data_IF_982712496377
#
_entry.id   IF_982712496377
#
_cell.length_a   1.000
_cell.length_b   1.000
_cell.length_c   1.000
_cell.angle_alpha   90.00
_cell.angle_beta   90.00
_cell.angle_gamma   90.00
#
_symmetry.space_group_name_H-M   'P 1'
#
loop_
_entity.id
_entity.type
_entity.pdbx_description
1 polymer ?
#
# COMPACT_ATOMS: atom_id res chain seq x y z
N UNK A 1 -17.61 5.80 12.35
CA UNK A 1 -16.82 4.72 13.05
C UNK A 1 -16.62 3.40 11.46
N UNK A 2 -16.34 2.81 11.74
CA UNK A 2 -15.92 1.77 11.02
C UNK A 2 -15.93 0.28 11.34
N UNK A 3 -16.84 -0.73 10.52
CA UNK A 3 -16.82 -2.09 11.48
C UNK A 3 -16.47 -2.91 10.57
N UNK A 4 -15.39 -4.00 10.55
CA UNK A 4 -14.70 -4.51 9.73
C UNK A 4 -15.09 -6.20 10.46
N UNK A 5 -15.83 -6.37 9.40
CA UNK A 5 -16.14 -8.24 9.72
C UNK A 5 -15.13 -9.06 8.99
N UNK A 6 -13.98 -9.54 9.66
CA UNK A 6 -12.92 -10.87 8.77
C UNK A 6 -13.84 -12.34 9.29
N UNK A 7 -14.37 -13.06 8.35
CA UNK A 7 -14.72 -14.60 8.01
C UNK A 7 -13.90 -15.21 7.61
N UNK A 8 -13.55 -16.76 7.76
CA UNK A 8 -12.96 -17.58 7.13
C UNK A 8 -14.17 -18.68 7.30
N UNK A 9 -13.60 -20.00 6.78
CA UNK A 9 -14.38 -21.09 7.43
C UNK A 9 -14.38 -21.55 8.58
N UNK A 10 -13.88 -21.05 9.43
CA UNK A 10 -13.77 -21.75 10.58
C UNK A 10 -14.14 -20.46 12.03
N UNK A 11 -13.94 -19.33 11.64
CA UNK A 11 -13.61 -17.92 12.81
C UNK A 11 -14.84 -17.02 11.81
N UNK A 12 -15.04 -16.25 13.10
CA UNK A 12 -15.95 -14.87 12.30
C UNK A 12 -15.26 -13.49 13.40
N UNK A 13 -14.73 -12.79 13.15
CA UNK A 13 -14.23 -11.76 14.23
C UNK A 13 -14.72 -10.24 13.20
N UNK A 14 -14.95 -9.44 14.12
CA UNK A 14 -15.73 -7.84 13.76
C UNK A 14 -14.45 -7.02 14.97
N UNK A 15 -14.13 -6.24 14.03
CA UNK A 15 -13.15 -4.76 14.46
C UNK A 15 -14.21 -3.69 14.12
N UNK A 16 -13.97 -2.89 15.41
CA UNK A 16 -14.27 -1.41 15.21
C UNK A 16 -13.34 -0.89 15.23
N UNK A 17 -13.07 0.85 14.50
CA UNK A 17 -12.83 1.56 14.55
C UNK A 17 -12.45 2.90 13.71
N UNK A 18 -11.68 4.00 13.76
CA UNK A 18 -12.07 5.28 13.05
C UNK A 18 -11.60 4.70 11.34
N UNK A 19 -10.60 3.93 11.09
CA UNK A 19 -9.81 4.37 9.84
C UNK A 19 -9.59 2.62 9.59
N UNK A 20 -10.14 2.14 8.64
CA UNK A 20 -9.41 0.86 7.57
C UNK A 20 -8.74 0.84 6.59
N UNK A 21 -8.00 -0.01 6.45
CA UNK A 21 -6.75 -0.19 5.18
C UNK A 21 -6.55 -1.72 5.28
N UNK A 22 -7.00 -2.07 4.38
CA UNK A 22 -6.54 -4.10 4.16
C UNK A 22 -6.35 -4.29 2.46
N UNK A 23 -5.41 -5.35 2.57
CA UNK A 23 -4.85 -5.69 1.30
C UNK A 23 -5.81 -7.25 0.74
N UNK A 24 -6.35 -7.69 -0.10
CA UNK A 24 -6.95 -8.94 -0.40
C UNK A 24 -5.84 -9.49 -1.81
N UNK A 25 -5.60 -10.62 -2.07
CA UNK A 25 -4.92 -11.45 -2.45
C UNK A 25 -6.20 -12.34 -3.14
N UNK A 26 -6.00 -12.40 -4.45
CA UNK A 26 -7.14 -13.24 -5.01
C UNK A 26 -6.19 -13.81 -5.83
N UNK A 27 -6.24 -15.23 -6.00
CA UNK A 27 -5.45 -16.59 -7.41
C UNK A 27 -6.38 -15.62 -8.42
N UNK A 28 -5.55 -15.82 -9.27
CA UNK A 28 -5.80 -15.03 -10.59
C UNK A 28 -5.49 -15.93 -11.45
N UNK A 29 -4.53 -16.89 -11.70
CA UNK A 29 -3.90 -17.93 -12.24
C UNK A 29 -3.23 -18.69 -11.46
N UNK A 30 -3.37 -20.33 -11.85
CA UNK A 30 -3.01 -21.55 -11.17
C UNK A 30 -1.93 -22.55 -12.62
N UNK A 31 -0.89 -22.57 -12.34
CA UNK A 31 0.09 -23.43 -13.88
C UNK A 31 0.46 -24.38 -12.43
N UNK A 32 1.06 -25.45 -13.21
CA UNK A 32 1.88 -26.37 -12.53
C UNK A 32 3.21 -25.60 -11.41
N UNK A 33 3.76 -24.57 -12.23
CA UNK A 33 5.29 -23.97 -11.72
C UNK A 33 4.61 -22.43 -10.67
N UNK A 34 4.08 -21.89 -11.04
CA UNK A 34 3.06 -20.47 -10.48
C UNK A 34 2.08 -20.65 -9.84
N UNK A 35 1.71 -19.36 -9.56
CA UNK A 35 0.20 -19.04 -8.60
C UNK A 35 0.82 -17.60 -9.10
N UNK A 36 -0.16 -17.10 -9.83
CA UNK A 36 -0.54 -15.57 -10.33
C UNK A 36 -1.39 -14.79 -8.87
N UNK A 37 -1.45 -13.79 -8.41
CA UNK A 37 -2.36 -13.09 -7.61
C UNK A 37 -2.49 -11.93 -8.22
N UNK A 38 -4.08 -11.46 -7.48
CA UNK A 38 -4.37 -10.06 -8.04
C UNK A 38 -4.41 -9.33 -6.83
N UNK A 39 -3.73 -8.35 -6.26
CA UNK A 39 -3.99 -7.55 -5.16
C UNK A 39 -5.07 -6.48 -5.45
N UNK A 40 -5.57 -6.17 -4.26
CA UNK A 40 -7.10 -5.37 -4.03
C UNK A 40 -6.82 -4.82 -2.97
N UNK A 41 -6.52 -3.11 -2.88
CA UNK A 41 -6.85 -2.46 -1.59
C UNK A 41 -8.00 -1.88 -1.41
N UNK A 42 -8.32 -1.79 -0.19
CA UNK A 42 -9.59 -1.08 0.49
C UNK A 42 -9.12 -0.40 1.39
N UNK A 43 -9.88 1.45 1.96
CA UNK A 43 -9.62 2.00 3.07
C UNK A 43 -11.11 2.46 2.82
N UNK A 44 -11.25 2.74 3.74
CA UNK A 44 -12.57 3.28 4.74
C UNK A 44 -12.87 3.89 6.08
N UNK A 45 -13.43 4.72 6.13
CA UNK A 45 -13.28 5.78 7.53
C UNK A 45 -12.28 7.16 7.32
N UNK A 46 -12.21 7.97 8.45
CA UNK A 46 -11.57 8.92 8.30
C UNK A 46 -9.94 8.81 9.25
N UNK A 47 -8.93 9.64 8.95
CA UNK A 47 -7.90 9.72 9.28
C UNK A 47 -7.30 10.66 8.90
N UNK A 48 -6.04 11.33 10.03
CA UNK A 48 -5.46 12.15 9.56
C UNK A 48 -4.23 11.97 8.59
N UNK A 49 -4.28 12.58 7.10
CA UNK A 49 -3.87 12.12 6.12
C UNK A 49 -1.95 11.66 6.08
N UNK A 50 -1.56 13.01 7.32
CA UNK A 50 -0.38 12.84 7.55
C UNK A 50 0.12 11.48 8.51
N UNK A 51 -0.67 11.09 9.22
CA UNK A 51 -0.25 10.14 10.14
C UNK A 51 -0.37 8.50 9.55
N UNK A 52 -0.82 8.54 8.01
CA UNK A 52 -0.97 7.75 7.33
C UNK A 52 -0.03 6.78 6.81
N UNK A 53 1.36 7.34 6.48
CA UNK A 53 2.51 6.62 6.23
C UNK A 53 2.93 5.90 8.13
N UNK A 54 3.15 6.72 8.82
CA UNK A 54 3.39 6.35 9.80
C UNK A 54 2.93 5.08 10.57
N UNK A 55 1.50 5.09 10.38
CA UNK A 55 0.67 3.96 10.90
C UNK A 55 0.77 2.31 9.28
N UNK A 56 1.18 2.99 8.60
CA UNK A 56 1.27 2.04 7.87
C UNK A 56 2.99 1.14 7.64
N UNK A 57 3.53 1.73 8.39
CA UNK A 57 5.09 1.34 8.67
C UNK A 57 4.65 0.53 9.94
N UNK A 58 3.89 1.18 11.06
CA UNK A 58 3.95 0.29 11.57
C UNK A 58 3.40 -1.00 11.77
N UNK A 59 1.96 -1.32 10.76
CA UNK A 59 1.15 -2.24 10.32
C UNK A 59 2.45 -3.80 9.81
N UNK A 60 3.13 -2.89 8.35
CA UNK A 60 3.79 -3.88 7.79
C UNK A 60 4.76 -4.27 9.19
N UNK A 61 5.30 -3.66 10.12
CA UNK A 61 6.40 -4.56 11.02
C UNK A 61 5.68 -5.12 12.10
N UNK A 62 4.39 -4.99 12.64
CA UNK A 62 3.90 -6.16 13.06
C UNK A 62 3.47 -7.15 12.32
N UNK A 63 3.25 -6.76 10.98
CA UNK A 63 2.25 -8.22 9.75
C UNK A 63 3.83 -8.77 9.78
N UNK A 64 5.08 -8.27 9.63
CA UNK A 64 5.68 -9.30 9.22
C UNK A 64 6.65 -9.81 10.03
N UNK A 65 6.07 -9.45 11.33
CA UNK A 65 6.80 -9.82 12.48
C UNK A 65 6.01 -11.42 13.01
N UNK A 66 4.61 -11.16 12.64
CA UNK A 66 4.22 -12.36 12.77
C UNK A 66 4.46 -13.49 11.86
N UNK A 67 4.39 -13.46 10.53
CA UNK A 67 4.53 -13.88 9.87
C UNK A 67 6.23 -14.67 9.56
N UNK A 68 7.26 -14.16 9.59
CA UNK A 68 8.46 -14.52 9.34
C UNK A 68 9.34 -14.88 10.96
N UNK A 69 9.17 -16.19 10.61
CA UNK A 69 9.58 -17.01 12.38
C UNK A 69 10.72 -16.60 12.07
N UNK A 70 11.76 -16.07 11.73
CA UNK A 70 13.10 -16.38 11.71
C UNK A 70 13.49 -14.66 12.00
N UNK A 71 14.61 -14.16 12.83
CA UNK A 71 15.13 -13.20 12.40
C UNK A 71 15.73 -12.36 11.12
N UNK A 72 16.40 -13.32 10.41
CA UNK A 72 17.18 -13.50 9.19
C UNK A 72 15.97 -13.63 8.06
N UNK A 73 15.21 -13.87 8.12
CA UNK A 73 13.80 -14.51 7.07
C UNK A 73 12.63 -12.77 7.50
N UNK A 74 12.80 -12.46 8.35
CA UNK A 74 12.22 -11.43 8.65
C UNK A 74 13.30 -10.16 8.29
N UNK A 75 14.19 -10.01 8.46
CA UNK A 75 15.20 -9.20 7.97
C UNK A 75 15.41 -9.03 6.43
N UNK A 76 15.57 -9.94 5.80
CA UNK A 76 14.87 -10.53 4.33
C UNK A 76 14.19 -9.63 3.83
N UNK A 77 13.23 -9.88 4.51
CA UNK A 77 11.83 -9.62 4.03
C UNK A 77 11.50 -8.25 3.84
N UNK A 78 11.98 -7.84 5.12
CA UNK A 78 12.47 -5.92 5.07
C UNK A 78 12.76 -5.35 4.57
N UNK A 79 14.24 -5.72 3.99
CA UNK A 79 14.66 -4.90 3.31
C UNK A 79 14.39 -5.27 1.69
N UNK A 80 13.88 -6.48 0.93
CA UNK A 80 13.59 -6.33 -0.07
C UNK A 80 12.02 -5.22 -0.19
N UNK A 81 11.24 -5.88 0.61
CA UNK A 81 10.41 -4.68 0.60
C UNK A 81 10.48 -3.03 0.03
N UNK A 82 11.58 -2.84 1.21
CA UNK A 82 12.37 -1.57 1.65
C UNK A 82 12.91 -0.83 -0.19
N UNK A 83 13.46 -1.95 -0.65
CA UNK A 83 13.83 -2.42 -2.32
C UNK A 83 12.41 -1.93 -2.98
N UNK A 84 11.55 -2.61 -3.13
CA UNK A 84 10.64 -2.54 -3.97
C UNK A 84 9.61 -1.34 -3.77
N UNK A 85 9.63 -0.78 -2.07
CA UNK A 85 8.93 0.62 -2.48
C UNK A 85 9.49 1.89 -2.92
N UNK A 86 10.89 1.74 -2.62
CA UNK A 86 12.29 2.71 -2.90
C UNK A 86 11.92 3.01 -4.42
N UNK A 87 12.03 1.70 -5.28
CA UNK A 87 11.76 1.95 -6.80
C UNK A 87 10.15 2.36 -7.32
N UNK A 88 9.59 2.23 -6.43
CA UNK A 88 8.13 2.51 -6.49
C UNK A 88 7.68 3.83 -6.33
N UNK A 89 8.32 4.22 -5.24
CA UNK A 89 8.34 5.50 -5.09
C UNK A 89 9.27 6.82 -5.68
N UNK A 90 10.14 6.00 -5.82
CA UNK A 90 11.20 7.01 -7.15
C UNK A 90 10.68 7.23 -8.69
N UNK A 91 10.14 6.24 -9.03
CA UNK A 91 8.74 5.98 -10.28
C UNK A 91 7.80 6.74 -10.21
N UNK A 92 6.86 7.39 -9.20
CA UNK A 92 5.75 7.98 -8.97
C UNK A 92 6.40 9.06 -8.66
N UNK A 93 7.59 10.00 -8.02
CA UNK A 93 7.88 11.28 -7.82
C UNK A 93 9.02 11.61 -9.07
N UNK A 94 9.04 10.55 -9.87
CA UNK A 94 9.60 11.15 -11.46
C UNK A 94 8.35 11.26 -12.36
N UNK A 95 7.10 10.66 -12.64
CA UNK A 95 6.02 10.87 -12.56
C UNK A 95 5.66 12.45 -12.39
N UNK A 96 5.53 12.24 -11.27
CA UNK A 96 4.40 13.60 -10.61
C UNK A 96 5.65 15.01 -10.85
N UNK A 97 6.62 14.39 -10.89
CA UNK A 97 7.64 15.87 -11.27
C UNK A 97 7.63 16.35 -13.12
N UNK A 98 7.23 15.82 -14.00
CA UNK A 98 7.26 15.58 -15.27
C UNK A 98 5.49 16.15 -15.12
N UNK A 99 4.18 15.90 -14.45
CA UNK A 99 3.60 16.25 -14.09
C UNK A 99 3.27 17.54 -13.96
N UNK A 100 3.95 17.95 -13.03
CA UNK A 100 4.25 19.36 -12.30
C UNK A 100 4.85 20.36 -13.48
N UNK A 101 5.86 19.77 -14.16
CA UNK A 101 6.33 20.97 -15.29
C UNK A 101 5.62 21.07 -16.26
N UNK A 102 4.85 19.90 -16.98
CA UNK A 102 3.72 20.33 -17.86
C UNK A 102 2.80 21.34 -17.34
N UNK A 103 2.48 21.11 -15.86
CA UNK A 103 1.58 22.14 -15.44
C UNK A 103 2.09 23.76 -15.24
N UNK A 104 3.06 23.62 -14.64
CA UNK A 104 3.75 25.18 -14.86
C UNK A 104 4.22 25.39 -16.06
N UNK A 105 4.31 24.84 -17.41
CA UNK A 105 4.61 25.12 -18.60
C UNK A 105 3.30 25.83 -19.57
N UNK A 106 2.27 25.32 -19.12
CA UNK A 106 0.59 25.49 -19.51
C UNK A 106 0.47 26.71 -18.54
N UNK A 107 0.68 26.73 -17.64
CA UNK A 107 0.37 28.09 -16.80
C UNK A 107 1.39 29.26 -17.45
N UNK A 108 2.30 29.39 -17.75
CA UNK A 108 3.29 29.75 -18.03
C UNK A 108 2.89 30.73 -19.57
N UNK A 109 2.09 29.44 -20.25
CA UNK A 109 1.86 29.75 -21.70
C UNK A 109 0.73 31.41 -21.83
N UNK A 110 -0.10 30.24 -20.32
CA UNK A 110 -1.15 31.09 -20.94
C UNK A 110 -1.36 32.25 -20.15
N UNK A 111 -0.09 32.49 -19.20
CA UNK A 111 0.00 33.42 -18.63
C UNK A 111 1.15 34.74 -19.19
N UNK A 112 1.37 34.69 -20.52
CA UNK A 112 2.76 34.86 -21.37
C UNK A 112 1.49 35.83 -22.50
N UNK A 113 0.29 35.25 -22.56
CA UNK A 113 -0.92 36.29 -23.61
C UNK A 113 -1.78 36.91 -23.05
N UNK A 114 -1.67 37.43 -21.63
CA UNK A 114 -1.89 38.29 -21.16
C UNK A 114 -1.08 39.46 -21.11
#
# INVERSE_FOLDING_TARGET
MVKVTIENDKNKDEITGEFFMGLMLTKEEKTEDSTTYKACAIGTGNTCVQDIPNNVAKWIVSTFGAVYKTKLGYAAAMAELAMRIDAAASQTLKESAYAIADEITEELKGGGRR
#
